data_IF_008384344914
#
_entry.id   IF_008384344914
#
_cell.length_a   1.000
_cell.length_b   1.000
_cell.length_c   1.000
_cell.angle_alpha   90.00
_cell.angle_beta   90.00
_cell.angle_gamma   90.00
#
_symmetry.space_group_name_H-M   'P 1'
#
loop_
_entity.id
_entity.type
_entity.pdbx_description
1 polymer ?
#
# COMPACT_ATOMS: atom_id res chain seq x y z
N UNK A 1 -38.46 19.07 39.32
CA UNK A 1 -37.16 18.79 39.04
C UNK A 1 -37.90 16.86 39.23
N UNK A 2 -38.59 15.97 38.53
CA UNK A 2 -38.60 14.72 38.94
C UNK A 2 -37.12 14.00 38.73
N UNK A 3 -36.50 13.36 39.83
CA UNK A 3 -35.29 12.74 39.92
C UNK A 3 -35.96 11.15 38.87
N UNK A 4 -35.80 11.21 37.83
CA UNK A 4 -35.89 9.42 37.60
C UNK A 4 -35.25 8.66 38.29
N UNK A 5 -35.94 7.49 38.82
CA UNK A 5 -34.98 6.54 39.35
C UNK A 5 -34.19 5.49 38.86
N UNK A 6 -33.05 5.49 39.46
CA UNK A 6 -31.89 4.56 38.69
C UNK A 6 -32.81 3.39 38.06
N UNK A 7 -33.18 3.05 37.28
CA UNK A 7 -33.26 1.44 36.99
C UNK A 7 -32.38 0.24 36.79
N UNK A 8 -32.51 -0.49 38.25
CA UNK A 8 -31.70 -1.23 38.42
C UNK A 8 -31.53 -2.38 36.96
N UNK A 9 -30.08 -2.35 36.18
CA UNK A 9 -30.42 -3.06 35.52
C UNK A 9 -30.55 -4.64 36.16
N UNK A 10 -31.11 -5.26 35.02
CA UNK A 10 -31.60 -6.94 35.53
C UNK A 10 -30.21 -7.46 34.88
N UNK A 11 -29.88 -8.86 35.27
CA UNK A 11 -28.82 -9.56 35.78
C UNK A 11 -28.60 -9.64 34.05
N UNK A 12 -29.11 -10.12 33.18
CA UNK A 12 -29.22 -10.77 31.65
C UNK A 12 -28.40 -9.04 30.79
N UNK A 13 -28.92 -8.10 31.51
CA UNK A 13 -28.00 -6.68 31.10
C UNK A 13 -26.74 -6.48 31.54
N UNK A 14 -26.36 -7.13 32.56
CA UNK A 14 -24.90 -6.82 33.39
C UNK A 14 -24.21 -7.86 33.12
N UNK A 15 -24.57 -9.26 32.48
CA UNK A 15 -24.34 -10.12 31.67
C UNK A 15 -23.48 -9.92 29.86
N UNK A 16 -24.74 -8.88 29.30
CA UNK A 16 -24.44 -8.65 28.53
C UNK A 16 -23.56 -7.78 28.04
N UNK A 17 -23.05 -6.81 29.09
CA UNK A 17 -22.30 -5.38 29.13
C UNK A 17 -20.94 -6.88 29.59
N UNK A 18 -20.70 -7.33 30.56
CA UNK A 18 -19.21 -7.90 30.88
C UNK A 18 -18.75 -8.65 29.53
N UNK A 19 -19.82 -9.05 28.77
CA UNK A 19 -19.50 -10.14 27.44
C UNK A 19 -19.08 -8.83 26.28
N UNK A 20 -19.46 -7.57 26.37
CA UNK A 20 -19.08 -7.03 25.59
C UNK A 20 -17.69 -6.10 25.90
N UNK A 21 -17.54 -6.16 27.50
CA UNK A 21 -16.08 -5.69 27.40
C UNK A 21 -15.11 -6.19 27.52
N UNK A 22 -15.50 -8.14 27.98
CA UNK A 22 -14.58 -9.00 27.26
C UNK A 22 -13.89 -8.97 25.84
N UNK A 23 -14.77 -8.72 25.48
CA UNK A 23 -14.88 -8.77 23.39
C UNK A 23 -14.02 -7.59 23.49
N UNK A 24 -14.48 -6.53 23.98
CA UNK A 24 -13.93 -4.96 23.68
C UNK A 24 -11.87 -5.52 24.18
N UNK A 25 -11.44 -5.55 25.32
CA UNK A 25 -10.74 -6.28 25.91
C UNK A 25 -9.92 -7.31 25.29
N UNK A 26 -10.54 -7.90 24.47
CA UNK A 26 -9.50 -8.81 23.82
C UNK A 26 -9.48 -8.37 22.59
N UNK A 27 -10.41 -7.73 21.71
CA UNK A 27 -10.05 -7.16 20.89
C UNK A 27 -8.77 -6.24 20.77
N UNK A 28 -8.58 -5.15 21.70
CA UNK A 28 -7.94 -4.14 22.34
C UNK A 28 -6.64 -5.40 22.43
N UNK A 29 -6.00 -6.11 23.35
CA UNK A 29 -5.25 -7.13 23.16
C UNK A 29 -4.50 -7.72 22.25
N UNK A 30 -5.47 -8.59 20.90
CA UNK A 30 -5.20 -9.10 19.78
C UNK A 30 -4.87 -7.77 19.10
N UNK A 31 -5.28 -6.63 18.77
CA UNK A 31 -4.50 -5.24 18.04
C UNK A 31 -3.07 -5.01 18.58
N UNK A 32 -2.94 -4.80 19.86
CA UNK A 32 -1.63 -4.59 20.56
C UNK A 32 -0.80 -5.42 20.19
N UNK A 33 -1.09 -6.91 20.47
CA UNK A 33 0.08 -7.97 19.98
C UNK A 33 0.43 -7.64 18.54
N UNK A 34 -0.52 -7.69 17.52
CA UNK A 34 -0.32 -7.47 16.23
C UNK A 34 0.31 -6.08 15.79
N UNK A 35 0.66 -5.08 16.79
CA UNK A 35 0.72 -3.47 16.96
C UNK A 35 2.79 -4.08 17.07
N UNK A 36 2.45 -4.58 18.64
CA UNK A 36 3.77 -5.07 18.97
C UNK A 36 4.93 -5.71 18.12
N UNK A 37 3.86 -7.16 17.79
CA UNK A 37 4.92 -7.89 17.36
C UNK A 37 4.95 -7.61 15.86
N UNK A 38 5.18 -6.98 15.62
CA UNK A 38 4.66 -6.50 13.79
C UNK A 38 6.13 -7.38 13.28
N UNK A 39 7.40 -7.17 13.61
CA UNK A 39 8.77 -7.78 13.45
C UNK A 39 8.75 -9.04 13.34
N UNK A 40 7.47 -10.01 13.76
CA UNK A 40 7.76 -11.37 14.00
C UNK A 40 6.47 -11.97 12.72
N UNK A 41 5.15 -11.06 13.24
CA UNK A 41 4.09 -11.11 12.89
C UNK A 41 4.03 -11.03 11.00
N UNK A 42 4.16 -10.13 10.52
CA UNK A 42 4.50 -9.28 9.51
C UNK A 42 5.33 -10.81 8.62
N UNK A 43 6.71 -11.31 8.95
CA UNK A 43 7.23 -12.30 8.13
C UNK A 43 6.23 -13.11 7.93
N UNK A 44 5.28 -13.74 9.08
CA UNK A 44 4.83 -14.99 9.31
C UNK A 44 3.49 -14.50 8.17
N UNK A 45 2.61 -13.85 8.33
CA UNK A 45 1.84 -13.56 7.38
C UNK A 45 2.17 -12.93 5.99
N UNK A 46 3.64 -12.65 5.81
CA UNK A 46 3.79 -12.83 4.30
C UNK A 46 4.23 -14.26 3.89
N UNK A 47 4.77 -14.99 4.83
CA UNK A 47 5.32 -16.37 4.32
C UNK A 47 3.62 -17.10 4.14
N UNK A 48 3.06 -17.13 4.97
CA UNK A 48 1.20 -18.11 4.83
C UNK A 48 1.03 -17.20 3.15
N UNK A 49 0.84 -15.83 3.36
CA UNK A 49 0.57 -15.40 2.07
C UNK A 49 0.98 -15.98 0.21
N UNK A 50 2.61 -15.84 0.72
CA UNK A 50 2.80 -16.29 -0.67
C UNK A 50 3.57 -17.75 -0.54
N UNK A 51 3.22 -18.59 0.92
CA UNK A 51 2.73 -20.23 0.45
C UNK A 51 1.23 -20.59 -0.28
N UNK A 52 0.02 -19.68 -0.23
CA UNK A 52 -1.01 -19.72 -0.88
C UNK A 52 -0.44 -19.43 -2.57
N UNK A 53 0.12 -19.01 -3.19
CA UNK A 53 0.63 -18.47 -3.95
C UNK A 53 1.20 -19.57 -5.00
N UNK A 54 2.65 -19.84 -4.03
CA UNK A 54 3.31 -20.95 -4.39
C UNK A 54 2.58 -22.60 -4.62
N UNK A 55 1.83 -22.68 -3.62
CA UNK A 55 1.21 -23.96 -3.73
C UNK A 55 0.90 -24.68 -5.06
N UNK A 56 -0.38 -23.86 -6.14
CA UNK A 56 -0.49 -24.33 -7.10
C UNK A 56 1.09 -24.84 -8.07
N UNK A 57 1.98 -23.95 -8.10
CA UNK A 57 3.31 -24.28 -8.54
C UNK A 57 4.40 -25.43 -8.26
N UNK A 58 4.16 -25.31 -6.98
CA UNK A 58 4.24 -26.89 -6.50
C UNK A 58 3.56 -28.16 -6.51
N UNK A 59 2.39 -27.87 -6.68
CA UNK A 59 1.44 -28.65 -7.53
C UNK A 59 1.31 -29.15 -8.96
N UNK A 60 2.27 -28.07 -9.59
CA UNK A 60 2.52 -28.34 -11.02
C UNK A 60 3.69 -29.14 -11.19
N UNK A 61 5.13 -28.89 -10.24
CA UNK A 61 6.26 -29.28 -10.90
C UNK A 61 5.92 -31.27 -10.23
N UNK A 62 5.38 -31.34 -8.72
CA UNK A 62 5.11 -32.57 -8.56
C UNK A 62 4.09 -33.79 -10.02
N UNK A 63 3.42 -33.31 -10.55
CA UNK A 63 2.77 -33.31 -11.48
C UNK A 63 4.14 -34.48 -13.12
N UNK A 64 5.11 -33.41 -12.75
CA UNK A 64 6.60 -33.47 -13.20
C UNK A 64 6.96 -35.10 -12.83
N UNK A 65 6.61 -35.59 -11.63
CA UNK A 65 7.12 -36.55 -10.95
C UNK A 65 8.31 -36.16 -9.93
N UNK A 66 8.61 -34.97 -9.88
CA UNK A 66 9.85 -34.58 -8.86
C UNK A 66 9.02 -34.54 -7.33
N UNK A 67 9.84 -35.03 -6.60
CA UNK A 67 9.84 -35.29 -4.96
C UNK A 67 9.16 -34.20 -4.30
N UNK A 68 7.81 -34.47 -3.88
CA UNK A 68 7.35 -32.79 -2.73
C UNK A 68 9.04 -31.56 -2.34
N UNK A 69 10.05 -32.41 -1.39
CA UNK A 69 10.84 -31.65 -0.56
C UNK A 69 11.56 -30.83 -1.95
N UNK A 70 11.79 -31.35 -3.23
CA UNK A 70 12.85 -30.83 -4.01
C UNK A 70 11.59 -29.55 -4.67
N UNK A 71 10.63 -30.20 -4.94
CA UNK A 71 9.55 -29.57 -5.96
C UNK A 71 9.30 -27.64 -4.87
N UNK A 72 9.20 -28.03 -3.60
CA UNK A 72 9.00 -27.28 -2.51
C UNK A 72 10.18 -25.84 -2.58
N UNK A 73 11.63 -26.55 -2.71
CA UNK A 73 12.30 -26.04 -2.77
C UNK A 73 12.97 -25.64 -3.73
N UNK A 74 12.90 -26.17 -5.11
CA UNK A 74 12.78 -25.49 -6.55
C UNK A 74 12.05 -24.29 -6.69
N UNK A 75 10.98 -24.26 -6.36
CA UNK A 75 9.68 -23.21 -6.53
C UNK A 75 10.22 -22.11 -5.78
N UNK A 76 10.49 -22.38 -4.02
CA UNK A 76 10.81 -21.19 -2.91
C UNK A 76 12.17 -20.67 -3.48
N UNK A 77 13.23 -21.01 -4.12
CA UNK A 77 14.64 -20.26 -4.46
C UNK A 77 13.74 -19.64 -5.74
N UNK A 78 13.72 -20.42 -7.04
CA UNK A 78 12.94 -19.47 -7.97
C UNK A 78 12.21 -18.13 -7.89
N UNK A 79 11.18 -18.18 -6.92
CA UNK A 79 10.41 -17.27 -6.38
C UNK A 79 11.17 -16.23 -5.87
N UNK A 80 12.04 -16.25 -5.26
CA UNK A 80 12.91 -15.37 -3.92
C UNK A 80 14.07 -14.53 -5.17
N UNK A 81 14.71 -15.61 -6.28
CA UNK A 81 15.48 -15.09 -6.92
C UNK A 81 14.96 -14.14 -8.20
N UNK A 82 13.52 -14.55 -8.75
CA UNK A 82 12.89 -13.45 -9.24
C UNK A 82 12.54 -12.01 -8.27
N UNK A 83 12.29 -12.33 -7.45
CA UNK A 83 11.93 -10.83 -6.20
C UNK A 83 13.07 -10.13 -5.96
N UNK A 84 14.74 -11.10 -6.09
CA UNK A 84 15.93 -10.38 -5.91
C UNK A 84 15.74 -9.60 -7.05
N UNK A 85 16.39 -10.29 -8.09
CA UNK A 85 16.15 -9.87 -9.21
C UNK A 85 15.47 -8.40 -10.05
N UNK A 86 14.06 -8.79 -9.26
CA UNK A 86 13.12 -7.19 -9.59
C UNK A 86 13.77 -6.22 -8.39
N UNK A 87 14.21 -6.79 -7.17
CA UNK A 87 14.33 -5.56 -6.38
C UNK A 87 15.79 -4.96 -6.68
N UNK A 88 16.82 -5.91 -7.39
CA UNK A 88 18.24 -5.11 -7.96
C UNK A 88 17.79 -4.08 -9.02
N UNK A 89 16.81 -4.69 -10.27
CA UNK A 89 16.33 -3.72 -11.15
C UNK A 89 16.00 -2.42 -10.84
N UNK A 90 14.62 -2.51 -9.82
CA UNK A 90 14.42 -1.35 -9.04
C UNK A 90 15.06 -0.59 -8.79
N UNK A 91 16.54 -1.18 -7.77
CA UNK A 91 17.42 0.07 -7.38
C UNK A 91 18.13 0.08 -8.45
N UNK A 92 18.82 -0.49 -9.28
CA UNK A 92 19.42 0.25 -10.56
C UNK A 92 18.63 1.54 -11.18
N UNK A 93 17.38 1.50 -11.43
CA UNK A 93 16.40 2.43 -12.54
C UNK A 93 16.37 3.55 -11.05
N UNK A 94 16.08 3.16 -9.55
CA UNK A 94 16.43 4.06 -8.89
C UNK A 94 16.91 5.16 -8.72
N UNK A 95 18.55 4.39 -8.83
CA UNK A 95 19.75 5.29 -8.79
C UNK A 95 20.06 5.92 -10.19
N UNK A 96 19.71 5.28 -11.34
CA UNK A 96 19.99 6.12 -12.42
C UNK A 96 18.88 7.28 -12.81
N UNK A 97 17.38 6.76 -12.26
CA UNK A 97 16.92 8.30 -12.21
C UNK A 97 16.85 9.53 -11.39
N UNK A 98 17.56 9.35 -9.96
CA UNK A 98 18.59 10.16 -9.26
C UNK A 98 19.44 10.87 -9.54
N UNK A 99 20.15 10.48 -10.48
CA UNK A 99 21.27 10.86 -11.70
C UNK A 99 21.01 11.72 -12.52
N UNK A 100 19.78 11.83 -13.05
CA UNK A 100 19.22 12.23 -14.45
C UNK A 100 18.09 13.57 -13.57
N UNK A 101 17.87 13.57 -12.09
CA UNK A 101 17.16 14.49 -11.50
C UNK A 101 17.56 15.79 -12.03
N UNK A 102 18.81 16.41 -12.06
CA UNK A 102 19.52 18.01 -12.30
C UNK A 102 18.96 18.15 -13.92
N UNK A 103 19.23 16.93 -14.67
CA UNK A 103 18.29 17.51 -15.68
C UNK A 103 17.52 18.28 -16.17
N UNK A 104 16.31 17.33 -15.52
CA UNK A 104 14.96 17.44 -14.99
C UNK A 104 14.91 19.15 -14.76
N UNK A 105 15.40 19.65 -13.94
CA UNK A 105 15.03 20.83 -12.97
C UNK A 105 15.34 22.08 -14.33
N UNK A 106 16.17 21.99 -15.57
CA UNK A 106 15.88 22.54 -16.63
C UNK A 106 14.93 23.26 -17.31
N UNK A 107 14.30 21.74 -17.70
CA UNK A 107 13.23 21.74 -18.38
C UNK A 107 12.08 22.17 -17.94
N UNK A 108 11.92 21.91 -16.41
CA UNK A 108 10.84 22.28 -15.37
C UNK A 108 10.90 23.80 -15.52
N UNK A 109 12.03 24.59 -15.60
CA UNK A 109 12.53 25.88 -15.51
C UNK A 109 11.64 26.35 -16.71
N UNK A 110 12.66 26.17 -18.02
CA UNK A 110 11.63 26.28 -19.08
C UNK A 110 10.28 26.45 -19.33
N UNK A 111 9.78 25.46 -19.20
CA UNK A 111 8.25 25.19 -18.51
C UNK A 111 7.57 26.52 -17.75
N UNK A 112 7.81 26.23 -16.66
CA UNK A 112 7.42 27.38 -15.90
C UNK A 112 7.62 28.97 -16.42
N UNK A 113 8.52 29.46 -17.30
CA UNK A 113 9.13 30.51 -17.40
C UNK A 113 8.13 30.88 -18.52
N UNK A 114 8.09 29.43 -19.52
CA UNK A 114 6.87 30.01 -20.98
C UNK A 114 5.56 29.90 -20.61
N UNK A 115 5.28 29.28 -19.50
CA UNK A 115 3.77 29.50 -18.93
C UNK A 115 3.03 31.00 -18.46
N UNK A 116 4.53 31.23 -17.87
CA UNK A 116 4.18 32.59 -16.95
C UNK A 116 4.48 33.87 -18.35
N UNK A 117 5.11 33.21 -19.34
CA UNK A 117 5.12 34.39 -20.49
C UNK A 117 3.74 33.92 -21.48
N UNK A 118 3.09 33.19 -21.27
CA UNK A 118 1.62 33.05 -22.29
C UNK A 118 0.41 33.23 -21.30
N UNK A 119 0.15 33.25 -19.77
CA UNK A 119 -0.33 33.49 -19.24
C UNK A 119 -0.06 34.62 -18.18
N UNK A 120 1.06 35.38 -18.19
CA UNK A 120 1.15 36.26 -18.07
C UNK A 120 0.95 37.29 -19.18
N UNK A 121 -0.40 37.31 -19.88
CA UNK A 121 -1.14 38.25 -20.82
C UNK A 121 -0.85 39.84 -20.59
N UNK A 122 0.37 40.18 -21.00
CA UNK A 122 0.49 41.65 -21.19
C UNK A 122 -0.10 42.29 -20.49
N UNK A 123 1.08 42.74 -19.08
CA UNK A 123 0.57 43.83 -18.22
C UNK A 123 0.37 43.81 -17.12
N UNK A 124 -0.08 43.49 -16.35
CA UNK A 124 -0.35 43.33 -15.16
C UNK A 124 0.81 42.59 -13.62
N UNK A 125 0.82 41.70 -14.47
CA UNK A 125 2.03 41.33 -13.72
C UNK A 125 3.56 42.02 -13.70
N UNK A 126 3.46 42.14 -14.77
CA UNK A 126 5.24 43.03 -15.39
C UNK A 126 5.05 44.39 -14.46
N UNK A 127 3.74 45.28 -14.74
CA UNK A 127 3.74 46.13 -13.74
C UNK A 127 4.03 46.31 -11.91
N UNK A 128 3.31 44.69 -11.50
CA UNK A 128 3.33 44.73 -10.10
C UNK A 128 5.07 44.14 -9.72
N UNK A 129 5.46 43.29 -11.05
CA UNK A 129 6.76 43.67 -10.89
C UNK A 129 7.95 44.48 -10.78
N UNK A 130 7.73 45.42 -11.82
CA UNK A 130 8.42 46.57 -11.72
C UNK A 130 8.17 47.68 -10.58
N UNK A 131 6.54 47.62 -10.24
CA UNK A 131 6.46 48.15 -8.96
C UNK A 131 7.29 47.61 -7.78
N UNK A 132 7.02 46.65 -7.49
CA UNK A 132 7.71 45.60 -5.95
C UNK A 132 9.15 46.09 -6.66
N UNK A 133 9.95 46.27 -7.72
CA UNK A 133 11.18 45.89 -7.79
C UNK A 133 11.80 47.66 -7.27
N UNK A 134 10.96 48.91 -7.96
CA UNK A 134 11.30 50.43 -7.82
C UNK A 134 11.00 50.30 -5.83
N UNK A 135 10.19 49.86 -6.18
CA UNK A 135 10.00 49.79 -4.34
C UNK A 135 11.00 49.52 -3.39
N UNK A 136 11.62 48.46 -3.74
CA UNK A 136 12.63 47.50 -3.45
C UNK A 136 13.30 48.77 -3.45
N UNK A 137 14.11 49.08 -4.61
CA UNK A 137 14.81 50.25 -4.59
C UNK A 137 15.01 51.59 -4.32
N UNK A 138 13.77 51.97 -3.59
CA UNK A 138 13.68 53.07 -3.20
C UNK A 138 13.59 52.78 -1.86
N UNK A 139 13.70 51.65 -1.19
CA UNK A 139 13.74 51.37 -0.03
C UNK A 139 15.44 51.03 0.20
N UNK A 140 15.96 50.57 -0.65
CA UNK A 140 17.43 50.01 -0.56
C UNK A 140 17.99 51.70 -0.61
N UNK A 141 18.12 52.73 -0.83
CA UNK A 141 18.57 53.85 -1.40
C UNK A 141 19.31 54.30 0.05
N UNK A 142 20.26 54.30 0.72
CA UNK A 142 21.04 54.48 1.58
C UNK A 142 20.53 55.70 2.23
N UNK A 143 20.15 56.14 3.59
CA UNK A 143 20.68 57.67 3.70
C UNK A 143 21.63 57.75 4.00
N UNK A 144 22.15 58.47 2.94
CA UNK A 144 23.31 59.12 2.46
C UNK A 144 23.22 60.72 3.25
N UNK A 145 21.80 60.86 3.91
CA UNK A 145 22.01 62.41 4.46
C UNK A 145 22.17 62.41 5.88
N UNK A 146 23.08 61.91 6.63
CA UNK A 146 23.66 61.63 8.08
C UNK A 146 24.69 61.81 8.92
N UNK A 147 25.63 61.75 7.70
CA UNK A 147 27.14 61.86 8.00
C UNK A 147 27.33 62.84 7.96
N UNK A 148 27.07 64.33 8.36
CA UNK A 148 27.63 65.80 8.20
C UNK A 148 27.39 66.16 9.80
N UNK A 149 27.29 65.60 10.76
CA UNK A 149 27.86 65.97 12.20
C UNK A 149 28.43 65.22 12.69
N UNK A 150 29.93 65.31 12.97
CA UNK A 150 31.03 64.39 13.67
C UNK A 150 30.71 64.77 15.10
N UNK A 151 30.34 63.67 15.82
CA UNK A 151 31.23 63.69 17.42
C UNK A 151 31.40 62.54 17.90
N UNK A 152 32.31 62.18 18.16
CA UNK A 152 33.60 60.87 18.62
C UNK A 152 33.46 60.29 19.57
N UNK A 153 33.54 58.83 19.87
CA UNK A 153 33.49 58.54 20.87
C UNK A 153 33.25 56.76 20.88
N UNK A 154 33.59 55.99 21.16
CA UNK A 154 33.60 54.93 22.13
C UNK A 154 33.99 53.87 21.15
N UNK A 155 34.75 53.13 20.97
CA UNK A 155 35.15 51.47 20.54
C UNK A 155 34.48 51.03 21.27
N UNK A 156 33.51 50.05 20.98
CA UNK A 156 33.04 48.74 21.28
C UNK A 156 32.87 47.44 20.56
N UNK A 157 33.02 46.55 20.39
CA UNK A 157 32.62 45.13 20.18
C UNK A 157 32.83 45.14 18.90
N UNK A 158 34.21 44.26 18.19
CA UNK A 158 33.66 43.49 17.22
C UNK A 158 32.92 42.11 17.45
N UNK A 159 31.79 41.91 17.28
CA UNK A 159 31.35 40.96 17.14
C UNK A 159 31.75 39.86 16.08
N UNK A 160 32.97 38.61 16.89
CA UNK A 160 33.97 38.47 15.20
C UNK A 160 32.71 37.47 14.78
N UNK A 161 33.41 37.76 13.06
CA UNK A 161 32.01 37.10 11.74
C UNK A 161 32.62 35.30 12.58
N UNK A 162 31.66 34.75 12.63
CA UNK A 162 31.05 32.85 12.59
C UNK A 162 32.40 32.99 11.52
N UNK A 163 33.56 32.23 11.97
CA UNK A 163 34.74 31.09 11.37
C UNK A 163 33.93 29.89 10.90
N UNK A 164 34.00 29.56 9.53
CA UNK A 164 33.48 28.53 9.14
C UNK A 164 34.30 27.39 9.66
N UNK A 165 33.76 26.58 10.86
CA UNK A 165 34.75 25.33 11.52
C UNK A 165 34.36 24.50 10.59
N UNK A 166 35.10 24.27 9.50
CA UNK A 166 34.95 22.90 8.29
C UNK A 166 35.30 21.46 9.89
N UNK A 167 34.21 20.95 9.79
CA UNK A 167 34.45 19.70 11.02
C UNK A 167 35.00 18.48 9.85
N UNK A 168 36.18 18.97 9.90
CA UNK A 168 36.84 17.32 8.93
C UNK A 168 36.37 15.81 10.16
N UNK A 169 35.25 15.84 9.50
CA UNK A 169 35.11 14.35 9.70
C UNK A 169 36.47 13.70 9.33
N UNK A 170 36.90 12.95 10.60
CA UNK A 170 38.04 11.45 10.09
C UNK A 170 37.18 10.82 9.25
N UNK A 171 38.27 10.43 7.88
CA UNK A 171 37.68 9.93 6.69
C UNK A 171 37.08 8.03 7.74
N UNK A 172 36.22 7.87 7.30
CA UNK A 172 35.69 6.62 7.59
C UNK A 172 36.33 5.59 7.70
N UNK A 173 37.01 4.71 8.63
CA UNK A 173 38.04 4.04 8.33
C UNK A 173 37.07 2.50 7.44
N UNK A 174 38.18 2.39 6.35
CA UNK A 174 37.73 1.16 5.45
C UNK A 174 36.57 -0.36 6.30
N UNK A 175 37.14 0.27 7.67
CA UNK A 175 36.29 -1.35 8.35
C UNK A 175 34.70 -0.25 8.88
N UNK A 176 34.66 0.62 9.27
CA UNK A 176 33.28 1.93 9.53
C UNK A 176 32.63 1.54 7.83
N UNK A 177 33.14 2.04 7.05
CA UNK A 177 32.97 1.93 5.41
C UNK A 177 32.30 0.99 5.09
N UNK A 178 33.03 -0.10 5.25
CA UNK A 178 31.85 -1.49 4.84
C UNK A 178 30.82 -1.62 6.07
N UNK A 179 31.25 -1.54 6.84
CA UNK A 179 29.77 -1.54 8.39
C UNK A 179 28.42 -0.98 7.85
N UNK A 180 28.92 0.68 7.49
CA UNK A 180 27.79 1.36 7.09
C UNK A 180 27.20 0.92 5.83
N UNK A 181 28.04 0.17 5.13
CA UNK A 181 27.34 -0.48 3.54
C UNK A 181 26.70 -1.57 3.94
N UNK A 182 26.99 -2.68 4.85
CA UNK A 182 26.49 -4.15 5.24
C UNK A 182 25.30 -3.66 6.38
N UNK A 183 25.41 -2.99 7.51
CA UNK A 183 24.38 -2.82 8.03
C UNK A 183 23.06 -2.06 7.55
N UNK A 184 22.58 -1.38 7.03
CA UNK A 184 21.18 -1.46 5.95
C UNK A 184 20.52 -2.74 5.45
N UNK A 185 21.88 -3.71 5.34
CA UNK A 185 21.37 -4.59 4.39
C UNK A 185 21.05 -6.07 4.87
N UNK A 186 21.85 -6.04 6.32
CA UNK A 186 21.69 -7.00 6.83
C UNK A 186 19.65 -7.26 7.72
N UNK A 187 19.31 -6.67 7.91
CA UNK A 187 18.30 -6.59 8.43
C UNK A 187 16.98 -7.22 7.47
N UNK A 188 16.85 -6.73 6.09
CA UNK A 188 15.82 -6.99 5.45
C UNK A 188 16.73 -8.72 4.64
N UNK A 189 17.69 -8.98 4.87
CA UNK A 189 18.06 -10.44 4.40
C UNK A 189 17.63 -11.17 5.79
N UNK A 190 17.88 -10.98 7.15
CA UNK A 190 17.29 -11.50 7.90
C UNK A 190 16.08 -11.81 7.61
N UNK A 191 15.17 -10.74 7.45
CA UNK A 191 13.65 -10.83 7.60
C UNK A 191 13.72 -11.72 6.36
N UNK A 192 13.95 -11.66 5.24
CA UNK A 192 13.28 -12.91 4.20
C UNK A 192 14.28 -14.12 4.64
N UNK A 193 15.28 -14.10 5.27
CA UNK A 193 15.64 -15.60 5.58
C UNK A 193 15.07 -16.52 6.31
N UNK A 194 14.18 -15.34 7.44
CA UNK A 194 13.03 -16.28 8.22
C UNK A 194 11.31 -16.02 7.27
N UNK A 195 11.61 -15.02 6.24
CA UNK A 195 10.09 -15.52 5.16
C UNK A 195 10.64 -17.27 4.52
N UNK A 196 11.76 -16.92 4.02
CA UNK A 196 11.72 -18.71 3.19
C UNK A 196 12.40 -19.33 3.97
N UNK A 197 12.38 -19.47 5.02
CA UNK A 197 12.28 -21.04 5.66
C UNK A 197 10.77 -20.84 6.46
N UNK A 198 10.17 -20.22 6.91
CA UNK A 198 8.33 -20.11 7.16
C UNK A 198 7.85 -20.90 5.79
N UNK A 199 8.11 -19.91 4.21
CA UNK A 199 7.74 -20.55 3.20
C UNK A 199 8.04 -22.05 2.95
N UNK A 200 8.76 -22.68 3.00
CA UNK A 200 9.11 -24.20 3.20
C UNK A 200 8.75 -24.85 3.67
N UNK A 201 8.72 -24.80 5.12
CA UNK A 201 8.05 -25.26 6.58
C UNK A 201 6.02 -25.70 5.87
N UNK A 202 5.79 -24.17 6.16
CA UNK A 202 4.32 -24.33 5.68
C UNK A 202 4.36 -25.46 4.29
N UNK A 203 4.86 -25.21 3.08
CA UNK A 203 4.49 -26.03 2.16
C UNK A 203 5.54 -27.45 2.69
N UNK A 204 6.39 -27.77 2.93
CA UNK A 204 6.24 -29.12 3.57
C UNK A 204 5.28 -29.97 4.21
N UNK A 205 5.04 -29.15 5.06
CA UNK A 205 4.13 -29.19 6.28
C UNK A 205 2.49 -29.03 6.18
N UNK A 206 2.01 -28.38 5.01
CA UNK A 206 1.06 -28.29 4.62
C UNK A 206 -0.40 -29.31 4.76
N UNK A 207 0.14 -30.02 5.17
CA UNK A 207 -0.70 -31.35 5.64
C UNK A 207 -1.26 -31.51 7.22
N UNK A 208 0.07 -31.73 7.58
CA UNK A 208 -0.04 -31.76 9.04
C UNK A 208 -0.69 -30.53 9.74
N UNK A 209 -0.37 -28.89 9.38
CA UNK A 209 -0.89 -27.56 9.80
C UNK A 209 -2.74 -27.67 9.40
N UNK A 210 -2.97 -28.29 8.11
CA UNK A 210 -4.13 -28.68 7.84
C UNK A 210 -4.96 -29.58 9.07
N UNK A 211 -4.62 -30.57 9.45
CA UNK A 211 -4.93 -31.67 10.47
C UNK A 211 -4.87 -30.90 11.64
N UNK A 212 -3.84 -29.97 12.05
CA UNK A 212 -3.75 -29.25 13.05
C UNK A 212 -5.10 -28.08 13.46
N UNK A 213 -5.19 -27.54 12.47
CA UNK A 213 -6.26 -26.75 12.04
C UNK A 213 -7.51 -27.25 12.08
N UNK A 214 -8.18 -27.93 11.76
CA UNK A 214 -9.18 -29.34 11.76
C UNK A 214 -9.66 -29.47 13.21
N UNK A 215 -8.69 -29.61 13.87
CA UNK A 215 -8.87 -30.44 15.22
C UNK A 215 -8.86 -29.10 16.39
N UNK A 216 -8.36 -27.59 16.22
CA UNK A 216 -8.82 -26.87 16.79
C UNK A 216 -9.72 -25.97 16.17
N UNK A 217 -10.62 -26.32 15.14
CA UNK A 217 -11.57 -25.76 15.08
C UNK A 217 -12.86 -26.59 15.65
N UNK A 218 -12.87 -27.73 16.14
CA UNK A 218 -13.86 -28.67 16.95
C UNK A 218 -14.31 -29.56 15.86
N UNK A 219 -14.54 -30.93 16.29
CA UNK A 219 -14.49 -31.98 15.44
C UNK A 219 -16.35 -32.22 15.30
N UNK A 220 -17.31 -31.44 15.35
CA UNK A 220 -18.40 -32.16 15.49
C UNK A 220 -19.18 -33.02 14.15
N UNK A 221 -18.69 -32.66 12.74
CA UNK A 221 -18.27 -32.47 11.54
C UNK A 221 -16.86 -32.73 11.36
N UNK A 222 -16.27 -33.94 11.41
CA UNK A 222 -14.56 -33.71 10.86
C UNK A 222 -14.47 -33.64 9.20
N UNK A 223 -15.82 -34.78 8.55
CA UNK A 223 -15.61 -34.46 7.06
C UNK A 223 -16.18 -32.67 6.46
N UNK A 224 -16.78 -32.57 6.81
CA UNK A 224 -17.43 -31.16 6.36
C UNK A 224 -16.49 -29.84 6.95
N UNK A 225 -16.00 -29.94 8.04
CA UNK A 225 -14.97 -28.94 8.88
C UNK A 225 -13.83 -28.99 7.24
N UNK A 226 -13.34 -30.88 7.59
CA UNK A 226 -11.90 -30.64 6.34
C UNK A 226 -12.03 -30.37 4.57
N UNK A 227 -13.20 -30.40 4.12
CA UNK A 227 -13.74 -29.90 2.98
C UNK A 227 -14.23 -28.19 2.73
N UNK A 228 -14.86 -28.10 3.84
CA UNK A 228 -14.89 -26.64 4.07
C UNK A 228 -13.25 -26.02 4.60
N UNK A 229 -12.01 -26.37 4.75
CA UNK A 229 -10.76 -25.73 4.83
C UNK A 229 -10.18 -25.80 3.43
N UNK A 230 -10.05 -27.10 3.10
CA UNK A 230 -9.78 -27.38 1.16
C UNK A 230 -10.10 -26.37 0.57
N UNK A 231 -11.99 -26.29 0.41
CA UNK A 231 -12.34 -25.02 -0.21
C UNK A 231 -11.90 -23.95 -0.36
N UNK A 232 -11.89 -23.58 1.28
CA UNK A 232 -10.87 -22.06 1.24
C UNK A 232 -9.76 -22.45 0.90
N UNK A 233 -8.78 -22.52 1.45
CA UNK A 233 -7.41 -23.04 1.06
C UNK A 233 -7.63 -22.47 -0.81
N UNK A 234 -8.00 -23.62 -1.34
CA UNK A 234 -8.03 -23.39 -2.87
C UNK A 234 -8.63 -22.63 -3.81
N UNK A 235 -9.62 -21.65 -3.16
CA UNK A 235 -10.22 -20.21 -3.14
C UNK A 235 -9.05 -18.91 -3.07
N UNK A 236 -8.61 -19.12 -1.94
CA UNK A 236 -7.14 -17.98 -1.57
C UNK A 236 -6.21 -18.28 -2.73
N UNK A 237 -5.91 -19.82 -2.54
CA UNK A 237 -4.49 -20.11 -3.89
C UNK A 237 -4.69 -19.46 -4.89
N UNK A 238 -6.36 -19.72 -5.78
CA UNK A 238 -6.75 -19.08 -6.33
C UNK A 238 -6.89 -17.79 -6.63
N UNK A 239 -7.12 -17.23 -6.20
CA UNK A 239 -7.38 -15.49 -5.70
C UNK A 239 -6.06 -14.47 -5.96
N UNK A 240 -5.56 -15.35 -5.31
CA UNK A 240 -3.88 -14.65 -5.45
C UNK A 240 -3.37 -14.90 -6.64
N UNK A 241 -3.17 -16.16 -6.52
CA UNK A 241 -2.86 -16.30 -8.19
C UNK A 241 -2.87 -15.35 -9.31
N UNK A 242 -4.38 -15.71 -9.71
CA UNK A 242 -5.10 -14.68 -10.25
C UNK A 242 -4.86 -13.14 -10.03
N UNK A 243 -4.61 -12.68 -8.40
CA UNK A 243 -4.32 -10.77 -8.42
C UNK A 243 -2.77 -11.17 -9.12
N UNK A 244 -1.88 -11.82 -8.82
CA UNK A 244 -0.77 -11.52 -9.08
C UNK A 244 -0.75 -11.36 -10.42
N UNK A 245 -1.48 -12.44 -11.32
CA UNK A 245 -0.94 -12.39 -12.87
C UNK A 245 -1.67 -11.56 -13.12
N UNK A 246 -2.37 -10.96 -12.96
CA UNK A 246 -3.13 -9.74 -13.22
C UNK A 246 -2.52 -7.90 -12.93
N UNK A 247 -2.11 -8.12 -11.92
CA UNK A 247 -1.40 -7.07 -11.21
C UNK A 247 -0.24 -7.32 -12.15
N UNK A 248 0.96 -8.24 -12.28
CA UNK A 248 1.81 -8.43 -12.95
C UNK A 248 1.48 -7.83 -14.63
N UNK A 249 0.86 -8.37 -15.17
CA UNK A 249 0.08 -8.18 -16.79
C UNK A 249 -0.11 -6.96 -16.76
N UNK A 250 -0.94 -6.12 -15.95
CA UNK A 250 -1.29 -4.83 -15.91
C UNK A 250 0.48 -3.81 -15.56
N UNK A 251 1.14 -4.06 -14.61
CA UNK A 251 2.99 -3.45 -14.77
C UNK A 251 3.42 -3.88 -16.12
N UNK A 252 2.89 -5.04 -16.85
CA UNK A 252 3.86 -5.18 -17.74
C UNK A 252 3.11 -4.06 -19.37
N UNK A 253 2.05 -4.18 -19.18
CA UNK A 253 1.27 -3.46 -20.17
C UNK A 253 1.44 -1.65 -19.68
N UNK A 254 1.42 -1.46 -19.00
CA UNK A 254 2.10 -0.39 -18.57
C UNK A 254 3.46 0.10 -18.70
N UNK A 255 4.44 -1.08 -18.45
CA UNK A 255 5.97 -0.92 -18.67
C UNK A 255 6.04 -0.17 -20.18
N UNK A 256 5.31 -1.45 -20.88
CA UNK A 256 5.82 -1.31 -22.25
C UNK A 256 5.27 -0.34 -23.23
N UNK A 257 4.00 0.16 -22.93
CA UNK A 257 3.45 1.60 -23.30
C UNK A 257 4.48 2.98 -22.45
N UNK A 258 4.45 2.99 -21.43
CA UNK A 258 5.53 3.92 -21.28
C UNK A 258 7.24 4.04 -21.78
N UNK A 259 7.47 2.48 -22.09
CA UNK A 259 8.65 2.54 -23.15
C UNK A 259 8.39 2.97 -24.48
N UNK A 260 7.17 2.50 -25.13
CA UNK A 260 6.76 3.22 -26.30
C UNK A 260 6.85 4.46 -26.22
N UNK A 261 6.47 5.20 -25.59
CA UNK A 261 6.07 6.43 -24.85
C UNK A 261 7.79 7.19 -25.38
N UNK A 262 8.34 6.61 -24.38
CA UNK A 262 9.63 7.63 -24.45
C UNK A 262 9.81 7.94 -22.91
N UNK A 263 9.00 7.33 -21.79
CA UNK A 263 8.80 8.08 -20.54
C UNK A 263 10.63 6.58 -19.81
N UNK A 264 11.40 7.87 -19.13
CA UNK A 264 12.39 7.28 -18.50
C UNK A 264 12.04 5.98 -17.50
N UNK A 265 13.20 5.08 -17.59
CA UNK A 265 13.04 4.04 -15.68
C UNK A 265 11.55 3.38 -16.46
N UNK A 266 11.39 3.34 -17.75
CA UNK A 266 9.54 3.00 -17.57
C UNK A 266 9.85 1.52 -16.89
N UNK A 267 10.70 0.14 -17.28
CA UNK A 267 10.27 -0.56 -15.90
C UNK A 267 10.50 -0.68 -14.75
N UNK A 268 10.82 0.79 -13.82
CA UNK A 268 10.63 0.87 -12.99
C UNK A 268 9.15 1.33 -12.45
N UNK A 269 8.43 2.20 -13.13
CA UNK A 269 7.15 2.71 -12.92
C UNK A 269 6.14 1.21 -13.75
N UNK A 270 6.25 0.54 -14.56
CA UNK A 270 5.55 -0.69 -14.74
C UNK A 270 5.38 -1.62 -13.32
N UNK A 271 6.72 -1.89 -12.86
CA UNK A 271 6.56 -2.45 -11.50
C UNK A 271 6.11 -2.23 -10.52
N UNK A 272 6.35 -0.91 -10.00
CA UNK A 272 5.64 0.14 -9.22
C UNK A 272 3.93 -0.11 -9.29
N UNK A 273 4.11 0.00 -10.69
CA UNK A 273 2.08 0.12 -11.07
C UNK A 273 1.53 -1.23 -10.63
N UNK A 274 2.45 -2.37 -10.88
CA UNK A 274 2.22 -3.97 -10.37
C UNK A 274 2.22 -3.91 -9.41
N UNK A 275 2.77 -3.22 -8.37
CA UNK A 275 2.94 -3.50 -6.92
C UNK A 275 1.61 -2.56 -5.80
N UNK A 276 1.69 -1.20 -6.56
CA UNK A 276 0.85 -0.18 -5.99
C UNK A 276 -0.76 -0.72 -6.42
N UNK A 277 -1.05 -2.19 -7.50
CA UNK A 277 -2.02 -2.01 -7.99
C UNK A 277 -3.17 -3.39 -6.63
N UNK A 278 -1.84 -3.96 -6.03
CA UNK A 278 -2.38 -4.62 -4.70
C UNK A 278 -3.37 -3.67 -3.46
N UNK A 279 -3.01 -2.43 -3.52
CA UNK A 279 -4.29 -1.13 -3.21
C UNK A 279 -5.19 -1.09 -3.96
N UNK A 280 -6.56 -0.94 -3.55
CA UNK A 280 -7.41 -0.87 -4.30
C UNK A 280 -7.79 0.60 -4.03
N UNK A 281 -8.17 1.45 -5.28
CA UNK A 281 -8.31 2.82 -5.81
C UNK A 281 -7.25 3.77 -5.75
N UNK A 282 -6.70 3.50 -4.70
CA UNK A 282 -5.37 4.64 -4.64
C UNK A 282 -4.24 4.04 -5.06
N UNK A 283 -3.92 2.55 -5.14
CA UNK A 283 -2.46 2.40 -6.10
C UNK A 283 -2.81 3.00 -7.13
N UNK A 284 -3.28 2.79 -8.37
CA UNK A 284 -3.20 3.13 -10.00
C UNK A 284 -3.09 4.64 -9.94
N UNK A 285 -3.87 5.36 -9.01
CA UNK A 285 -3.88 6.70 -8.58
C UNK A 285 -2.56 7.16 -8.71
N UNK A 286 -1.73 7.07 -7.67
CA UNK A 286 -0.07 6.80 -7.02
C UNK A 286 0.70 6.15 -8.34
N UNK A 287 0.17 5.55 -8.90
CA UNK A 287 1.27 4.57 -10.02
C UNK A 287 1.43 5.39 -11.03
N UNK A 288 0.54 6.05 -11.54
CA UNK A 288 0.11 7.27 -12.77
C UNK A 288 1.20 8.29 -12.35
N UNK A 289 1.06 8.88 -11.28
CA UNK A 289 1.10 10.31 -10.72
C UNK A 289 2.73 10.59 -10.81
N UNK A 290 3.51 9.48 -10.83
CA UNK A 290 4.98 9.61 -10.45
C UNK A 290 5.09 9.48 -12.01
N UNK A 291 4.88 8.52 -13.32
CA UNK A 291 5.16 8.84 -14.47
C UNK A 291 4.55 10.33 -15.39
N UNK A 292 3.63 10.90 -14.80
CA UNK A 292 3.12 11.67 -15.11
C UNK A 292 3.89 13.22 -15.05
N UNK A 293 3.95 13.33 -13.64
CA UNK A 293 5.16 14.20 -13.22
C UNK A 293 7.00 14.21 -13.82
N UNK A 294 6.91 12.79 -13.95
CA UNK A 294 8.27 12.90 -15.06
C UNK A 294 8.28 12.71 -15.87
N UNK A 295 6.87 12.59 -17.33
CA UNK A 295 6.88 13.28 -18.66
C UNK A 295 6.83 14.57 -18.63
N UNK A 296 6.03 15.18 -17.71
CA UNK A 296 5.87 16.69 -17.38
C UNK A 296 7.56 17.27 -17.74
N UNK A 297 8.36 16.15 -16.70
CA UNK A 297 9.36 17.22 -16.14
C UNK A 297 10.60 16.95 -17.37
N UNK A 298 10.75 15.98 -18.34
CA UNK A 298 11.69 15.02 -19.39
C UNK A 298 11.35 15.75 -20.78
N UNK A 299 9.99 15.73 -21.38
CA UNK A 299 10.02 15.99 -22.20
C UNK A 299 9.30 17.76 -22.02
N UNK A 300 10.20 18.79 -23.14
CA UNK A 300 9.80 19.94 -23.30
C UNK A 300 8.38 20.08 -24.07
N UNK A 301 8.08 19.10 -24.90
CA UNK A 301 6.49 19.09 -25.29
C UNK A 301 5.54 18.89 -24.11
N UNK A 302 4.35 18.84 -24.48
CA UNK A 302 2.86 17.83 -23.95
C UNK A 302 3.12 17.15 -24.91
N UNK A 303 3.69 16.72 -25.10
CA UNK A 303 3.24 15.31 -26.28
C UNK A 303 3.15 14.11 -24.91
N UNK A 304 4.25 13.90 -24.28
CA UNK A 304 5.08 12.54 -23.63
C UNK A 304 3.52 12.38 -22.54
N UNK A 305 3.44 13.77 -22.13
CA UNK A 305 2.43 13.84 -21.06
C UNK A 305 1.08 13.49 -21.54
N UNK A 306 0.17 13.71 -22.71
CA UNK A 306 -0.88 13.43 -23.11
C UNK A 306 -0.76 11.79 -23.40
N UNK A 307 0.25 11.50 -24.37
CA UNK A 307 0.13 9.98 -24.43
C UNK A 307 0.45 8.82 -23.13
N UNK A 308 1.20 9.83 -22.01
CA UNK A 308 1.17 9.18 -21.00
C UNK A 308 -0.32 9.15 -20.15
N UNK A 309 -0.93 9.89 -19.99
CA UNK A 309 -2.23 10.39 -19.66
C UNK A 309 -3.18 9.35 -20.47
N UNK A 310 -3.43 9.09 -21.85
CA UNK A 310 -4.24 8.77 -22.41
C UNK A 310 -3.64 6.98 -22.01
N UNK A 311 -2.70 6.56 -21.95
CA UNK A 311 -2.10 5.52 -21.49
C UNK A 311 -2.99 4.65 -20.18
N UNK A 312 -3.23 5.61 -18.87
CA UNK A 312 -3.87 5.20 -17.92
C UNK A 312 -4.86 5.13 -18.31
N UNK A 313 -5.91 6.13 -18.15
CA UNK A 313 -7.06 6.66 -18.97
C UNK A 313 -7.64 5.48 -19.72
N UNK A 314 -7.13 4.68 -20.18
CA UNK A 314 -7.25 3.61 -21.57
C UNK A 314 -7.40 1.92 -20.76
N UNK A 315 -5.96 1.97 -19.69
CA UNK A 315 -5.50 0.58 -20.14
C UNK A 315 -5.94 0.62 -18.51
N UNK A 316 -6.44 1.83 -17.68
CA UNK A 316 -6.69 1.26 -16.35
C UNK A 316 -8.56 1.12 -16.13
N UNK A 317 -9.00 1.60 -17.11
CA UNK A 317 -10.69 1.31 -17.23
C UNK A 317 -11.02 -0.09 -17.65
N UNK A 318 -10.14 -0.37 -18.61
CA UNK A 318 -10.07 -1.38 -19.76
C UNK A 318 -9.75 -2.65 -18.38
N UNK A 319 -8.58 -3.02 -17.74
CA UNK A 319 -8.62 -3.81 -16.69
C UNK A 319 -9.37 -3.87 -15.68
N UNK A 320 -9.61 -2.63 -15.10
CA UNK A 320 -10.54 -2.34 -13.80
C UNK A 320 -12.09 -2.94 -13.89
N UNK A 321 -12.48 -2.75 -15.23
CA UNK A 321 -14.14 -2.71 -15.59
C UNK A 321 -14.68 -3.78 -16.55
N UNK A 322 -13.40 -4.74 -17.62
CA UNK A 322 -13.96 -5.29 -18.48
C UNK A 322 -13.01 -6.63 -17.61
N UNK A 323 -11.34 -6.53 -17.67
CA UNK A 323 -10.99 -8.15 -17.43
C UNK A 323 -10.52 -8.17 -16.02
N UNK A 324 -11.14 -7.47 -14.58
CA UNK A 324 -11.20 -8.39 -13.56
C UNK A 324 -12.76 -8.86 -13.24
N UNK A 325 -13.38 -8.33 -13.45
CA UNK A 325 -14.82 -8.82 -13.85
C UNK A 325 -14.79 -9.98 -14.41
N UNK A 326 -14.19 -10.36 -15.59
CA UNK A 326 -14.26 -11.39 -16.28
C UNK A 326 -13.61 -12.64 -15.64
N UNK A 327 -12.72 -12.36 -14.51
CA UNK A 327 -11.25 -13.38 -14.39
C UNK A 327 -12.03 -13.25 -12.84
N UNK A 328 -12.14 -12.30 -11.67
CA UNK A 328 -12.71 -12.96 -10.53
C UNK A 328 -14.38 -13.16 -10.81
N UNK A 329 -15.31 -13.02 -11.42
CA UNK A 329 -16.62 -12.95 -10.91
C UNK A 329 -16.94 -11.44 -10.97
N UNK A 330 -18.09 -11.25 -10.25
CA UNK A 330 -19.01 -10.63 -9.95
C UNK A 330 -18.41 -9.78 -8.16
N UNK A 331 -17.66 -10.71 -7.82
CA UNK A 331 -17.07 -10.41 -6.47
C UNK A 331 -16.00 -10.43 -5.89
N UNK A 332 -15.01 -9.50 -5.59
CA UNK A 332 -13.76 -9.97 -4.80
C UNK A 332 -14.51 -10.31 -3.35
N UNK A 333 -15.72 -10.38 -2.62
CA UNK A 333 -15.66 -10.97 -1.32
C UNK A 333 -15.72 -10.04 -0.58
N UNK A 334 -15.42 -8.99 -0.85
CA UNK A 334 -15.17 -7.89 0.33
C UNK A 334 -15.95 -6.68 -0.21
N UNK A 335 -16.93 -5.58 0.63
CA UNK A 335 -17.50 -4.63 0.30
C UNK A 335 -16.75 -3.39 0.17
N UNK A 336 -17.10 -2.51 -0.35
CA UNK A 336 -16.47 -1.33 -0.94
C UNK A 336 -15.85 -0.81 0.36
N UNK A 337 -16.42 -0.34 1.30
CA UNK A 337 -16.58 0.44 2.57
C UNK A 337 -15.34 -1.05 3.12
N UNK A 338 -15.30 -1.99 3.53
CA UNK A 338 -14.56 -2.87 3.98
C UNK A 338 -12.98 -3.02 3.37
N UNK A 339 -13.17 -2.56 2.29
CA UNK A 339 -11.38 -2.44 1.48
C UNK A 339 -10.71 -1.04 2.04
N UNK A 340 -11.73 -0.02 2.42
CA UNK A 340 -11.07 1.65 2.70
C UNK A 340 -10.59 1.47 4.02
N UNK A 341 -11.96 0.71 5.15
CA UNK A 341 -11.38 0.41 6.34
C UNK A 341 -10.47 -0.54 6.36
N UNK A 342 -9.95 -1.85 5.70
CA UNK A 342 -9.18 -3.02 6.21
C UNK A 342 -7.86 -1.90 5.53
N UNK A 343 -7.69 -1.25 4.55
CA UNK A 343 -6.57 -0.90 4.27
C UNK A 343 -6.09 0.67 4.93
N UNK A 344 -6.53 1.32 5.87
CA UNK A 344 -7.01 2.20 6.66
C UNK A 344 -6.04 1.54 7.69
N UNK A 345 -6.90 0.23 8.62
CA UNK A 345 -6.46 -0.48 9.81
C UNK A 345 -4.94 -1.04 9.57
N UNK A 346 -5.04 -1.58 8.22
CA UNK A 346 -3.42 -2.16 8.32
C UNK A 346 -2.48 -1.46 7.82
N UNK A 347 -2.54 -0.43 7.45
CA UNK A 347 -1.13 0.81 7.17
C UNK A 347 -1.30 1.17 8.92
N UNK A 348 -2.26 1.81 9.53
CA UNK A 348 -2.03 1.94 10.82
C UNK A 348 -1.28 1.02 11.63
N UNK A 349 -1.65 -0.19 11.44
CA UNK A 349 -0.38 -0.98 12.66
C UNK A 349 0.57 -1.44 11.49
N UNK A 350 0.76 -1.49 10.20
CA UNK A 350 2.45 -2.01 9.97
C UNK A 350 2.82 -1.22 8.76
N UNK A 351 2.28 -0.24 8.41
CA UNK A 351 3.03 0.70 7.69
C UNK A 351 2.35 0.58 6.27
N UNK A 352 3.36 0.75 5.06
CA UNK A 352 3.61 0.74 3.83
C UNK A 352 3.22 -0.84 3.71
N UNK A 353 3.84 -1.34 4.27
CA UNK A 353 3.62 -3.30 3.83
C UNK A 353 2.60 -3.57 4.52
N UNK A 354 1.25 -3.34 5.45
CA UNK A 354 0.20 -3.51 5.85
C UNK A 354 -0.86 -3.05 4.96
N UNK A 355 -0.37 -1.91 4.01
CA UNK A 355 -1.24 -1.19 2.88
C UNK A 355 -1.29 -2.49 1.41
N UNK A 356 -0.31 -2.53 1.38
CA UNK A 356 -0.02 -3.81 0.81
C UNK A 356 -0.69 -4.95 1.08
N UNK A 357 -0.66 -5.52 2.09
CA UNK A 357 -1.05 -7.07 2.63
C UNK A 357 -3.08 -6.70 3.17
N UNK A 358 -3.19 -5.30 2.88
CA UNK A 358 -4.61 -5.05 3.47
C UNK A 358 -5.55 -6.32 2.87
N UNK A 359 -5.64 -5.84 1.89
CA UNK A 359 -6.79 -6.46 0.66
C UNK A 359 -6.35 -8.13 0.63
N UNK A 360 -5.39 -8.91 0.51
CA UNK A 360 -4.94 -10.32 1.10
C UNK A 360 -5.20 -10.89 2.44
N UNK A 361 -4.79 -10.22 3.51
CA UNK A 361 -5.42 -10.66 4.58
C UNK A 361 -6.88 -10.17 5.02
N UNK A 362 -7.37 -9.26 5.06
CA UNK A 362 -9.01 -9.42 4.61
C UNK A 362 -9.99 -10.08 4.03
N UNK A 363 -9.09 -10.44 2.61
CA UNK A 363 -10.10 -11.75 2.17
C UNK A 363 -9.71 -13.00 3.23
N UNK A 364 -8.44 -12.91 3.85
CA UNK A 364 -8.20 -14.39 4.95
C UNK A 364 -9.57 -14.36 5.86
N UNK A 365 -9.32 -13.17 6.03
CA UNK A 365 -10.43 -12.51 7.64
C UNK A 365 -11.97 -13.77 7.17
N UNK A 366 -12.45 -13.23 6.15
CA UNK A 366 -13.54 -12.72 5.72
C UNK A 366 -13.75 -14.66 5.52
N UNK A 367 -12.94 -15.06 4.56
CA UNK A 367 -13.12 -16.74 4.25
C UNK A 367 -13.10 -17.30 5.77
N UNK A 368 -12.45 -17.11 6.66
CA UNK A 368 -12.30 -17.41 7.58
C UNK A 368 -13.64 -17.58 8.58
N UNK A 369 -14.25 -16.59 8.34
CA UNK A 369 -15.68 -15.94 9.22
C UNK A 369 -16.39 -16.94 8.17
N UNK A 370 -16.39 -17.32 6.67
CA UNK A 370 -17.53 -18.00 5.85
C UNK A 370 -17.52 -19.51 6.56
N UNK A 371 -16.45 -19.98 7.07
CA UNK A 371 -16.10 -21.50 7.58
C UNK A 371 -15.98 -21.52 8.86
N UNK A 372 -15.53 -21.16 10.01
CA UNK A 372 -15.91 -20.74 11.14
C UNK A 372 -17.24 -19.91 11.72
N UNK A 373 -18.16 -20.81 12.26
CA UNK A 373 -19.45 -20.08 13.18
C UNK A 373 -18.70 -19.01 13.81
N UNK A 374 -18.23 -18.95 15.31
CA UNK A 374 -17.43 -18.26 15.70
C UNK A 374 -17.09 -17.25 15.26
N UNK A 375 -16.29 -16.77 13.97
CA UNK A 375 -16.08 -15.86 12.93
C UNK A 375 -16.88 -14.94 12.03
N UNK A 376 -18.37 -15.68 11.82
CA UNK A 376 -19.16 -15.34 10.94
C UNK A 376 -19.27 -13.41 10.55
N UNK A 377 -19.19 -13.22 11.84
CA UNK A 377 -19.25 -11.98 12.25
C UNK A 377 -18.56 -10.59 11.29
N UNK A 378 -16.97 -11.60 10.86
CA UNK A 378 -16.30 -10.92 9.89
C UNK A 378 -16.47 -11.29 8.75
N UNK A 379 -17.87 -11.99 8.04
CA UNK A 379 -18.06 -12.57 6.82
C UNK A 379 -19.02 -11.22 6.96
N UNK A 380 -19.91 -11.44 7.57
CA UNK A 380 -20.64 -9.89 7.62
C UNK A 380 -20.23 -9.00 7.89
N UNK A 381 -19.69 -8.57 8.60
CA UNK A 381 -18.23 -7.17 8.67
C UNK A 381 -18.50 -6.44 7.08
N UNK A 382 -17.41 -7.48 6.84
CA UNK A 382 -15.95 -7.33 5.55
C UNK A 382 -17.10 -7.81 4.46
N UNK A 383 -17.67 -8.56 4.29
CA UNK A 383 -18.06 -9.47 2.67
C UNK A 383 -18.87 -8.18 2.07
N UNK A 384 -19.11 -9.03 0.95
CA UNK A 384 -19.95 -8.32 -0.20
C UNK A 384 -21.62 -9.08 -0.11
N UNK A 385 -21.47 -9.51 0.74
CA UNK A 385 -23.04 -10.15 0.48
C UNK A 385 -23.94 -9.79 1.41
N UNK A 386 -25.30 -9.08 1.17
CA UNK A 386 -26.38 -8.44 1.76
C UNK A 386 -26.29 -9.20 3.32
N UNK A 387 -26.03 -8.37 3.95
CA UNK A 387 -26.20 -9.02 5.53
C UNK A 387 -27.72 -9.83 5.97
N UNK A 388 -28.61 -9.26 5.29
CA UNK A 388 -30.02 -9.54 5.37
C UNK A 388 -29.86 -10.97 4.16
N UNK A 389 -31.48 -11.70 4.54
CA UNK A 389 -31.56 -12.29 3.34
C UNK A 389 -32.66 -11.80 2.67
N UNK A 390 -33.03 -11.57 1.55
CA UNK A 390 -34.35 -11.14 0.64
C UNK A 390 -36.09 -10.98 1.41
N UNK A 391 -36.13 -12.05 2.39
CA UNK A 391 -37.37 -11.96 3.14
C UNK A 391 -36.91 -11.40 4.37
N UNK A 392 -35.94 -11.11 4.67
CA UNK A 392 -35.18 -10.79 6.06
C UNK A 392 -35.35 -8.99 5.86
N UNK A 393 -34.68 -8.59 5.03
CA UNK A 393 -34.98 -7.03 4.00
C UNK A 393 -36.70 -6.54 4.09
N UNK A 394 -37.20 -7.95 3.33
CA UNK A 394 -38.66 -7.42 2.96
C UNK A 394 -39.65 -7.12 4.34
N UNK A 395 -38.98 -7.52 5.69
CA UNK A 395 -39.99 -7.79 6.99
C UNK A 395 -39.34 -6.39 7.37
N UNK A 396 -38.88 -6.31 7.45
CA UNK A 396 -37.66 -4.74 8.05
C UNK A 396 -38.14 -3.81 7.14
N UNK A 397 -38.22 -3.70 6.49
CA UNK A 397 -38.85 -2.66 5.33
C UNK A 397 -40.42 -2.54 5.90
N UNK A 398 -41.45 -3.55 5.58
CA UNK A 398 -42.58 -3.31 6.48
C UNK A 398 -42.36 -2.71 7.67
N UNK A 399 -41.76 -3.31 8.77
CA UNK A 399 -41.96 -2.76 9.65
C UNK A 399 -41.54 -1.42 9.96
N UNK A 400 -40.05 -1.04 9.11
CA UNK A 400 -40.15 0.71 9.12
C UNK A 400 -41.25 1.28 8.51
N UNK A 401 -42.64 0.83 7.93
CA UNK A 401 -43.43 1.59 7.66
C UNK A 401 -43.23 2.47 6.23
N UNK A 402 -42.15 1.54 5.23
CA UNK A 402 -42.20 1.95 4.21
C UNK A 402 -42.33 0.61 2.75
N UNK A 403 -43.33 0.94 2.60
CA UNK A 403 -44.14 -0.18 1.45
C UNK A 403 -43.79 -0.20 0.22
N UNK A 404 -43.22 1.07 -0.04
CA UNK A 404 -42.52 1.25 -1.87
C UNK A 404 -41.08 0.61 -1.57
N UNK A 405 -40.44 0.56 -0.81
CA UNK A 405 -38.65 -0.09 -1.04
C UNK A 405 -39.20 -1.74 -0.64
N UNK A 406 -40.13 -1.94 0.00
CA UNK A 406 -40.50 -3.30 0.39
C UNK A 406 -41.08 -4.25 -1.01
N UNK A 407 -41.72 -3.62 -1.93
CA UNK A 407 -42.29 -3.63 -2.82
C UNK A 407 -41.14 -3.78 -3.86
N UNK A 408 -40.04 -3.00 -4.04
CA UNK A 408 -39.15 -3.41 -5.04
C UNK A 408 -38.01 -4.57 -4.67
N UNK A 409 -38.48 -4.74 -3.62
CA UNK A 409 -37.15 -6.35 -3.01
C UNK A 409 -38.34 -7.81 -3.08
N UNK A 410 -39.55 -7.57 -3.47
CA UNK A 410 -40.49 -8.83 -3.49
C UNK A 410 -40.15 -9.17 -4.48
#
# INVERSE_FOLDING_TARGET
MIRQPFKARTPDELIALLSAVATAILAAIIVMVLYFGREIIIPIALAILLSFVLAPLVGLLQRVRIPRGLAVVSVVIIAFALIFAMGSLLATQLAQLAGDLPRYQSTISEKIQSFRETTAGRGTLERASGMLKDLSKELDKPKEAASALGVGAGAKGATPKPVPVEVLQPDPGALESLQSLISPLLHPLATTGIIVIFVIFILLQREDLRNRLIRLAGSHDLQRTTAALDDAASRLSRLFLIQLLLNGSFGIVIGIGLWVIGVPSAILWGILAAVLRFVPYIGAAIAAAFPLALAVAVDPTWSMLLWTIALFLVVEPVVGHVVEPMVYGHSTGLSPVAVVASATFWTALWGPIGLVLATPLTVCLVVLGRHVERLEFLDVMFGDRPALSPPEIFYQRMLAGDPTEASEKA
#
